data_IF_410033720740
#
_entry.id   IF_410033720740
#
_cell.length_a   1.000
_cell.length_b   1.000
_cell.length_c   1.000
_cell.angle_alpha   90.00
_cell.angle_beta   90.00
_cell.angle_gamma   90.00
#
_symmetry.space_group_name_H-M   'P 1'
#
loop_
_entity.id
_entity.type
_entity.pdbx_description
1 polymer ?
#
# COMPACT_ATOMS: atom_id res chain seq x y z
N UNK A 1 48.75 17.21 93.15
CA UNK A 1 49.81 16.51 91.63
C UNK A 1 48.48 15.26 90.89
N UNK A 2 48.46 15.78 89.60
CA UNK A 2 48.41 14.89 88.32
C UNK A 2 47.34 13.95 88.42
N UNK A 3 46.43 14.33 87.37
CA UNK A 3 45.72 13.20 86.31
C UNK A 3 44.33 12.00 87.08
N UNK A 4 43.49 11.69 85.93
CA UNK A 4 43.08 11.36 84.42
C UNK A 4 41.93 12.24 84.48
N UNK A 5 42.03 12.44 82.96
CA UNK A 5 40.60 12.78 82.15
C UNK A 5 40.63 11.39 81.35
N UNK A 6 39.63 10.46 81.51
CA UNK A 6 39.10 9.39 80.52
C UNK A 6 38.59 9.84 79.58
N UNK A 7 39.10 9.92 78.14
CA UNK A 7 38.56 9.32 77.18
C UNK A 7 37.70 8.69 76.84
N UNK A 8 36.59 8.37 76.28
CA UNK A 8 36.04 7.41 75.89
C UNK A 8 35.95 7.53 73.74
N UNK A 9 36.57 6.92 73.71
CA UNK A 9 37.34 6.10 71.97
C UNK A 9 36.15 5.75 71.65
N UNK A 10 34.81 6.56 71.02
CA UNK A 10 33.52 5.74 70.00
C UNK A 10 34.53 4.78 68.93
N UNK A 11 34.76 3.67 69.30
CA UNK A 11 35.30 2.65 68.24
C UNK A 11 33.76 2.39 67.47
N UNK A 12 33.80 2.67 66.45
CA UNK A 12 32.85 2.74 65.25
C UNK A 12 33.44 1.55 64.54
N UNK A 13 33.02 0.08 64.52
CA UNK A 13 33.01 -1.08 64.03
C UNK A 13 31.89 -1.04 63.19
N UNK A 14 31.98 -2.01 61.96
CA UNK A 14 31.55 -2.01 61.06
C UNK A 14 30.12 -2.45 61.53
N UNK A 15 28.96 -2.02 61.22
CA UNK A 15 27.24 -2.75 61.61
C UNK A 15 27.42 -3.88 60.58
N UNK A 16 26.99 -5.08 61.73
CA UNK A 16 26.44 -6.09 60.43
C UNK A 16 25.70 -5.59 59.47
N UNK A 17 25.98 -6.44 58.43
CA UNK A 17 24.83 -5.89 56.83
C UNK A 17 23.70 -7.04 57.68
N UNK A 18 22.38 -6.04 57.63
CA UNK A 18 20.85 -6.50 57.55
C UNK A 18 20.81 -7.19 56.77
N UNK A 19 20.41 -8.98 56.94
CA UNK A 19 20.21 -9.90 55.56
C UNK A 19 19.24 -9.60 55.11
N UNK A 20 18.31 -8.34 55.54
CA UNK A 20 16.87 -8.36 55.00
C UNK A 20 17.07 -7.41 54.18
N UNK A 21 17.61 -6.65 54.46
CA UNK A 21 18.36 -4.81 53.70
C UNK A 21 19.26 -5.98 52.35
N UNK A 22 19.82 -6.84 52.49
CA UNK A 22 20.47 -7.05 51.90
C UNK A 22 19.83 -7.88 50.42
N UNK A 23 18.78 -8.81 50.93
CA UNK A 23 18.01 -9.73 49.92
C UNK A 23 16.64 -8.40 49.33
N UNK A 24 16.30 -7.45 49.90
CA UNK A 24 15.86 -6.12 49.52
C UNK A 24 16.21 -5.82 48.01
N UNK A 25 17.63 -5.43 48.52
CA UNK A 25 18.18 -5.00 47.38
C UNK A 25 19.06 -5.68 46.60
N UNK A 26 19.34 -6.26 47.04
CA UNK A 26 19.58 -7.85 45.57
C UNK A 26 18.40 -8.04 44.41
N UNK A 27 17.14 -8.21 45.58
CA UNK A 27 15.86 -8.27 44.76
C UNK A 27 15.50 -7.14 43.87
N UNK A 28 15.74 -6.11 44.38
CA UNK A 28 15.35 -4.76 43.73
C UNK A 28 16.60 -4.36 42.60
N UNK A 29 17.99 -5.03 42.60
CA UNK A 29 18.86 -4.99 41.30
C UNK A 29 18.06 -5.92 40.58
N UNK A 30 17.92 -6.98 40.69
CA UNK A 30 17.36 -8.16 39.69
C UNK A 30 16.29 -7.63 38.69
N UNK A 31 15.21 -7.26 39.91
CA UNK A 31 14.23 -6.50 38.58
C UNK A 31 14.64 -5.32 37.84
N UNK A 32 15.48 -4.20 38.31
CA UNK A 32 15.89 -3.34 37.79
C UNK A 32 16.78 -4.11 36.77
N UNK A 33 17.62 -5.02 36.83
CA UNK A 33 18.21 -5.72 35.56
C UNK A 33 17.30 -6.79 33.94
N UNK A 34 16.32 -7.06 35.06
CA UNK A 34 15.10 -7.35 34.14
C UNK A 34 14.37 -6.61 33.60
N UNK A 35 14.51 -5.01 33.87
CA UNK A 35 13.19 -3.88 33.50
C UNK A 35 14.37 -3.37 32.21
N UNK A 36 15.78 -2.98 32.10
CA UNK A 36 17.05 -3.04 31.50
C UNK A 36 17.01 -4.31 30.64
N UNK A 37 16.91 -5.21 30.88
CA UNK A 37 16.63 -6.25 29.60
C UNK A 37 15.15 -6.17 28.40
N UNK A 38 14.29 -5.88 28.97
CA UNK A 38 13.23 -6.16 28.81
C UNK A 38 12.75 -4.65 28.02
N UNK A 39 13.52 -2.98 28.34
CA UNK A 39 13.46 -2.21 27.12
C UNK A 39 14.58 -2.60 26.16
N UNK A 40 15.71 -3.47 26.51
CA UNK A 40 16.57 -3.73 25.37
C UNK A 40 15.74 -4.76 24.08
N UNK A 41 14.71 -5.34 24.70
CA UNK A 41 14.50 -6.74 24.05
C UNK A 41 13.16 -5.82 22.97
N UNK A 42 12.40 -4.70 23.40
CA UNK A 42 11.18 -3.98 23.27
C UNK A 42 12.28 -3.13 21.90
N UNK A 43 12.17 -3.74 20.72
CA UNK A 43 12.54 -3.26 19.83
C UNK A 43 11.27 -2.97 19.35
N UNK A 44 10.91 -1.82 18.82
CA UNK A 44 9.81 -1.15 18.43
C UNK A 44 10.16 -1.32 16.76
N UNK A 45 9.04 -2.58 16.26
CA UNK A 45 8.84 -2.86 14.69
C UNK A 45 9.08 -1.37 14.19
N UNK A 46 10.35 -1.00 13.71
CA UNK A 46 10.52 0.17 12.69
C UNK A 46 8.90 0.24 11.86
N UNK A 47 7.94 0.80 12.06
CA UNK A 47 6.70 0.72 11.36
C UNK A 47 7.40 1.23 9.74
N UNK A 48 7.92 1.00 9.28
CA UNK A 48 8.09 1.53 7.86
C UNK A 48 6.77 2.10 7.40
N UNK A 49 6.76 3.30 7.63
CA UNK A 49 5.72 4.20 6.92
C UNK A 49 4.35 3.27 6.24
N UNK A 50 3.52 2.50 6.85
CA UNK A 50 2.91 1.65 6.31
C UNK A 50 1.73 2.71 5.35
N UNK A 51 2.32 3.21 4.49
CA UNK A 51 0.95 3.64 3.66
C UNK A 51 0.02 2.83 3.50
N UNK A 52 -1.34 2.64 4.67
CA UNK A 52 -2.44 2.21 4.75
C UNK A 52 -3.23 2.70 3.63
N UNK A 53 -2.60 2.45 2.06
CA UNK A 53 -3.33 1.69 0.64
C UNK A 53 -4.37 1.14 1.30
N UNK A 54 -5.62 1.93 1.11
CA UNK A 54 -6.98 0.97 1.67
C UNK A 54 -7.54 0.21 0.45
N UNK A 55 -6.17 -1.00 -0.04
CA UNK A 55 -5.99 -1.59 -1.34
C UNK A 55 -5.37 -2.79 -0.99
N UNK A 56 -5.95 -3.70 -2.05
CA UNK A 56 -5.11 -4.83 -1.88
C UNK A 56 -4.03 -5.09 -3.20
N UNK A 57 -4.80 -4.74 -4.08
CA UNK A 57 -4.17 -4.43 -5.55
C UNK A 57 -4.37 -2.99 -5.63
N UNK A 58 -3.78 -2.57 -7.19
CA UNK A 58 -3.79 -1.46 -7.66
C UNK A 58 -3.65 -1.67 -9.08
N UNK A 59 -4.34 -1.75 -10.02
CA UNK A 59 -4.32 -1.38 -11.41
C UNK A 59 -4.03 -0.49 -11.83
N UNK A 60 -2.94 0.14 -12.47
CA UNK A 60 -2.72 1.33 -13.36
C UNK A 60 -2.72 1.32 -14.92
N UNK A 61 -3.55 1.74 -15.92
CA UNK A 61 -3.67 2.30 -16.96
C UNK A 61 -3.03 3.66 -17.05
N UNK A 62 -2.26 3.05 -18.25
CA UNK A 62 -1.72 4.68 -18.59
C UNK A 62 -1.10 5.13 -20.09
N UNK A 63 -1.39 5.79 -20.50
CA UNK A 63 -1.50 5.99 -22.32
C UNK A 63 -0.25 7.60 -22.29
N UNK A 64 0.24 7.97 -23.58
CA UNK A 64 1.72 8.82 -23.66
C UNK A 64 1.08 10.39 -23.23
N UNK A 65 1.39 11.00 -22.38
CA UNK A 65 1.64 12.13 -21.60
C UNK A 65 0.46 13.21 -22.73
N UNK A 66 -0.49 13.94 -22.28
CA UNK A 66 -0.79 15.02 -23.61
C UNK A 66 -1.62 14.56 -24.98
N UNK A 67 -1.69 13.33 -24.64
CA UNK A 67 -2.89 12.71 -26.01
C UNK A 67 -4.14 13.45 -25.37
N UNK A 68 -4.73 13.74 -26.91
CA UNK A 68 -6.29 13.91 -26.25
C UNK A 68 -6.87 13.02 -26.62
N UNK A 69 -6.59 11.02 -26.19
CA UNK A 69 -7.58 10.39 -26.84
C UNK A 69 -7.98 9.40 -25.26
N UNK A 70 -8.75 9.42 -25.80
CA UNK A 70 -9.92 8.72 -24.14
C UNK A 70 -10.11 6.99 -23.91
N UNK A 71 -8.90 6.54 -23.04
CA UNK A 71 -8.68 5.35 -23.05
C UNK A 71 -9.47 4.80 -21.87
N UNK A 72 -10.41 4.19 -21.52
CA UNK A 72 -11.51 3.81 -20.35
C UNK A 72 -10.56 2.43 -19.65
N UNK A 73 -10.43 2.20 -18.78
CA UNK A 73 -10.54 0.81 -17.83
C UNK A 73 -11.81 0.09 -17.58
N UNK A 74 -12.42 -1.25 -18.04
CA UNK A 74 -13.39 -1.74 -17.35
C UNK A 74 -12.46 -3.50 -16.63
N UNK A 75 -12.76 -3.13 -15.61
CA UNK A 75 -12.61 -4.31 -14.70
C UNK A 75 -13.95 -5.06 -13.88
N UNK A 76 -13.39 -6.50 -14.37
CA UNK A 76 -14.75 -7.55 -13.74
C UNK A 76 -13.81 -8.23 -12.73
N UNK A 77 -15.01 -8.33 -11.70
CA UNK A 77 -14.24 -8.73 -10.22
C UNK A 77 -14.92 -10.28 -10.52
N UNK A 78 -14.50 -11.69 -9.85
CA UNK A 78 -14.78 -12.85 -9.73
C UNK A 78 -16.37 -13.47 -9.58
N UNK A 79 -17.02 -12.42 -8.85
CA UNK A 79 -18.40 -12.36 -9.26
C UNK A 79 -19.41 -11.48 -9.90
N UNK A 80 -18.27 -11.08 -11.03
CA UNK A 80 -19.11 -10.82 -12.34
C UNK A 80 -19.78 -9.44 -12.89
N UNK A 81 -19.42 -8.85 -11.52
CA UNK A 81 -19.47 -7.10 -11.10
C UNK A 81 -18.63 -6.33 -12.21
N UNK A 82 -18.74 -6.04 -12.72
CA UNK A 82 -17.86 -5.01 -13.68
C UNK A 82 -18.00 -3.16 -12.82
N UNK A 83 -16.41 -2.95 -13.35
CA UNK A 83 -16.09 -1.76 -12.41
C UNK A 83 -15.39 -0.90 -13.93
N UNK A 84 -16.18 0.16 -13.95
CA UNK A 84 -16.08 1.33 -14.92
C UNK A 84 -16.29 2.99 -14.80
N UNK A 85 -16.26 3.85 -15.58
CA UNK A 85 -16.40 5.28 -15.52
C UNK A 85 -18.20 5.62 -14.77
N UNK A 86 -19.34 4.87 -15.59
CA UNK A 86 -20.73 5.19 -14.61
C UNK A 86 -20.52 4.24 -13.37
N UNK A 87 -20.04 3.24 -13.39
CA UNK A 87 -20.10 2.16 -11.76
C UNK A 87 -18.94 1.95 -11.63
N UNK A 88 -18.11 3.65 -10.90
CA UNK A 88 -16.95 3.25 -10.44
C UNK A 88 -16.59 2.62 -9.07
N UNK A 89 -17.56 1.92 -8.66
CA UNK A 89 -17.32 0.86 -7.03
C UNK A 89 -18.65 -0.29 -7.52
N UNK A 90 -17.84 -1.26 -7.59
CA UNK A 90 -19.08 -2.32 -7.96
C UNK A 90 -17.90 -3.50 -7.19
N UNK A 91 -18.90 -4.31 -5.59
CA UNK A 91 -18.22 -4.95 -5.35
C UNK A 91 -17.10 -4.55 -3.71
N UNK A 92 -15.74 -5.15 -4.62
CA UNK A 92 -14.48 -4.46 -3.82
C UNK A 92 -13.41 -3.82 -4.64
N UNK A 93 -14.06 -3.61 -5.85
CA UNK A 93 -13.25 -2.96 -7.23
C UNK A 93 -14.13 -1.99 -7.30
N UNK A 94 -12.84 -0.97 -7.35
CA UNK A 94 -13.39 0.86 -7.67
C UNK A 94 -12.10 1.57 -8.63
N UNK A 95 -12.99 2.27 -9.35
CA UNK A 95 -12.12 3.06 -10.36
C UNK A 95 -12.32 4.32 -9.38
N UNK A 96 -11.15 4.54 -8.64
CA UNK A 96 -10.27 5.89 -8.22
C UNK A 96 -9.87 6.85 -8.57
N UNK A 97 -9.03 6.58 -9.69
CA UNK A 97 -9.12 7.97 -10.82
C UNK A 97 -9.74 7.51 -12.33
N UNK A 98 -10.58 8.38 -12.64
CA UNK A 98 -10.86 8.33 -14.28
C UNK A 98 -10.22 9.66 -14.87
N UNK A 99 -9.49 9.47 -15.58
CA UNK A 99 -9.60 10.32 -16.90
C UNK A 99 -9.62 10.51 -18.07
N UNK A 100 -10.29 11.70 -18.49
CA UNK A 100 -11.25 11.86 -19.29
C UNK A 100 -10.73 12.14 -20.35
N UNK A 101 -8.90 12.39 -20.81
CA UNK A 101 -8.25 12.74 -21.47
C UNK A 101 -7.78 14.46 -21.11
N UNK A 102 -7.28 15.50 -21.63
CA UNK A 102 -6.96 16.91 -21.70
C UNK A 102 -8.28 17.87 -21.36
N UNK A 103 -9.79 17.37 -21.54
CA UNK A 103 -10.81 18.16 -20.86
C UNK A 103 -11.00 18.46 -19.39
N UNK A 104 -10.59 19.81 -19.28
CA UNK A 104 -10.46 19.98 -17.70
C UNK A 104 -9.33 19.44 -16.65
N UNK A 105 -8.13 19.29 -17.22
CA UNK A 105 -7.34 18.51 -16.25
C UNK A 105 -6.34 20.03 -16.01
N UNK A 106 -6.16 20.91 -15.12
CA UNK A 106 -5.58 21.66 -14.19
C UNK A 106 -5.18 21.33 -12.75
N UNK A 107 -4.01 21.52 -12.80
CA UNK A 107 -2.87 21.57 -11.69
C UNK A 107 -2.96 23.16 -11.28
N UNK A 108 -2.85 23.33 -10.28
CA UNK A 108 -2.53 24.30 -9.16
C UNK A 108 -1.68 24.32 -8.46
N UNK A 109 -0.17 24.67 -8.61
CA UNK A 109 0.79 24.95 -8.39
C UNK A 109 1.35 26.44 -7.57
N UNK A 110 1.44 26.68 -6.72
CA UNK A 110 1.77 27.74 -6.21
C UNK A 110 0.82 29.06 -6.94
N UNK A 111 -0.54 28.44 -6.60
CA UNK A 111 -1.63 29.92 -7.53
C UNK A 111 -1.46 29.82 -8.91
N UNK A 112 -0.55 28.85 -9.66
CA UNK A 112 -0.64 28.90 -11.03
C UNK A 112 -1.14 27.59 -11.76
N UNK A 113 -2.25 27.82 -12.35
CA UNK A 113 -3.07 27.11 -13.25
C UNK A 113 -2.00 26.02 -14.30
N UNK A 114 -1.69 25.00 -14.52
CA UNK A 114 -0.78 24.38 -15.30
C UNK A 114 -1.80 22.75 -15.64
N UNK A 115 -1.45 22.75 -17.03
CA UNK A 115 -2.61 21.72 -17.57
C UNK A 115 -1.55 20.51 -17.09
N UNK A 116 -2.89 19.32 -16.59
CA UNK A 116 -2.34 18.50 -16.08
C UNK A 116 -1.55 17.62 -17.60
N UNK A 117 -0.69 17.02 -17.71
CA UNK A 117 -0.18 15.66 -18.70
C UNK A 117 -0.39 14.52 -18.50
N UNK A 118 -0.67 14.39 -17.22
CA UNK A 118 -0.98 12.88 -16.80
C UNK A 118 -2.13 12.03 -17.64
N UNK A 119 -2.25 11.33 -18.08
CA UNK A 119 -3.07 10.14 -18.66
C UNK A 119 -2.90 8.94 -18.13
N UNK A 120 -3.63 8.88 -16.85
CA UNK A 120 -3.73 7.71 -16.12
C UNK A 120 -5.12 7.34 -15.54
N UNK A 121 -5.85 5.90 -15.87
CA UNK A 121 -6.64 5.50 -14.93
C UNK A 121 -6.24 4.50 -13.87
N UNK A 122 -6.82 4.42 -12.67
CA UNK A 122 -6.20 3.38 -11.65
C UNK A 122 -7.54 2.77 -10.74
N UNK A 123 -7.50 1.76 -10.74
CA UNK A 123 -8.62 0.88 -10.22
C UNK A 123 -7.84 0.04 -8.89
N UNK A 124 -8.74 0.38 -8.06
CA UNK A 124 -8.27 -0.22 -6.33
C UNK A 124 -9.24 -1.44 -5.98
N UNK A 125 -8.36 -2.55 -5.70
CA UNK A 125 -9.17 -3.16 -5.26
C UNK A 125 -9.17 -3.84 -3.71
N UNK A 126 -9.95 -3.05 -3.17
CA UNK A 126 -10.62 -3.16 -1.82
C UNK A 126 -10.19 -4.24 -0.84
N UNK A 127 -10.57 -5.60 -1.40
CA UNK A 127 -10.61 -6.71 -0.75
C UNK A 127 -10.38 -8.04 -1.91
N UNK A 128 -9.65 -8.90 -0.91
CA UNK A 128 -9.19 -10.42 -1.69
C UNK A 128 -10.55 -10.95 -2.24
N UNK A 129 -11.40 -11.37 -3.49
CA UNK A 129 -11.95 -12.46 -3.34
C UNK A 129 -11.42 -13.40 -4.45
N UNK A 130 -11.30 -14.31 -3.46
CA UNK A 130 -10.65 -15.54 -5.09
C UNK A 130 -11.29 -16.47 -5.96
N UNK A 131 -10.35 -15.82 -6.69
CA UNK A 131 -11.12 -16.12 -8.46
C UNK A 131 -10.71 -15.20 -10.10
N UNK A 132 -10.68 -15.50 -10.85
CA UNK A 132 -10.54 -14.68 -11.93
C UNK A 132 -10.79 -13.30 -12.06
N UNK A 133 -10.20 -12.06 -12.15
CA UNK A 133 -10.18 -11.00 -12.32
C UNK A 133 -9.80 -10.84 -13.56
N UNK A 134 -10.87 -9.71 -14.40
CA UNK A 134 -10.33 -9.48 -16.05
C UNK A 134 -10.58 -8.12 -16.35
N UNK A 135 -9.36 -7.35 -16.78
CA UNK A 135 -9.10 -5.94 -17.10
C UNK A 135 -8.74 -6.26 -18.76
N UNK A 136 -9.88 -5.25 -19.12
CA UNK A 136 -10.45 -4.77 -20.25
C UNK A 136 -9.76 -3.26 -20.57
N UNK A 137 -9.53 -2.87 -21.63
CA UNK A 137 -9.29 -1.59 -22.06
C UNK A 137 -9.98 -1.38 -23.12
N UNK A 138 -10.85 -0.10 -23.41
CA UNK A 138 -11.56 0.56 -24.39
C UNK A 138 -11.37 1.81 -25.06
N UNK A 139 -11.34 2.02 -26.19
CA UNK A 139 -10.82 3.23 -26.80
C UNK A 139 -11.89 4.03 -27.19
N UNK A 140 -12.27 4.55 -26.22
CA UNK A 140 -13.94 5.16 -26.05
C UNK A 140 -13.84 6.40 -26.84
N UNK A 141 -12.59 7.50 -26.92
CA UNK A 141 -12.39 8.59 -27.86
C UNK A 141 -11.61 9.19 -28.36
N UNK A 142 -11.41 9.09 -29.39
CA UNK A 142 -9.71 9.52 -30.12
C UNK A 142 -9.93 11.10 -30.58
N UNK A 143 -9.03 12.25 -29.92
CA UNK A 143 -8.65 12.78 -30.50
C UNK A 143 -8.28 13.13 -32.01
N UNK A 144 -6.89 11.76 -31.62
CA UNK A 144 -5.71 11.75 -32.84
C UNK A 144 -5.88 10.86 -34.31
N UNK A 145 -7.24 10.46 -33.93
CA UNK A 145 -7.23 9.08 -34.80
C UNK A 145 -6.20 8.36 -35.24
N UNK A 146 -5.31 7.81 -34.34
CA UNK A 146 -4.47 6.78 -34.54
C UNK A 146 -4.49 5.96 -33.49
N UNK A 147 -3.53 4.69 -33.48
CA UNK A 147 -2.94 3.33 -32.33
C UNK A 147 -2.76 3.76 -30.96
N UNK A 148 -3.08 3.92 -30.30
CA UNK A 148 -2.71 4.17 -28.65
C UNK A 148 -1.80 2.94 -28.59
N UNK A 149 -0.83 2.83 -27.58
CA UNK A 149 -0.44 2.30 -26.63
C UNK A 149 -0.57 2.45 -25.50
N UNK A 150 -0.99 1.41 -24.55
CA UNK A 150 -1.58 1.71 -23.68
C UNK A 150 -0.80 0.68 -22.78
N UNK A 151 -0.18 0.88 -21.61
CA UNK A 151 0.35 0.28 -20.56
C UNK A 151 -0.29 0.02 -19.24
N UNK A 152 -0.71 -1.49 -19.07
CA UNK A 152 -1.26 -2.05 -17.86
C UNK A 152 0.05 -2.40 -16.62
N UNK A 153 -0.26 -2.33 -15.55
CA UNK A 153 0.42 -2.86 -14.13
C UNK A 153 -0.47 -3.20 -13.39
N UNK A 154 -0.44 -3.99 -12.54
CA UNK A 154 -1.13 -4.41 -11.45
C UNK A 154 0.46 -4.71 -10.32
N UNK A 155 -0.29 -4.01 -9.43
CA UNK A 155 0.89 -4.15 -8.13
C UNK A 155 -0.16 -4.83 -6.82
N UNK A 156 0.32 -5.81 -6.09
CA UNK A 156 -0.17 -6.05 -4.82
C UNK A 156 0.66 -4.46 -4.32
N UNK A 157 -0.24 -4.22 -3.66
CA UNK A 157 -0.02 -3.23 -2.65
C UNK A 157 0.34 -3.55 -0.51
N UNK A 158 -0.61 -4.35 -0.39
CA UNK A 158 -0.74 -4.97 0.91
C UNK A 158 -0.68 -6.68 0.95
N UNK A 159 0.55 -7.13 1.80
CA UNK A 159 0.56 -6.13 2.79
C UNK A 159 2.90 -5.46 2.58
N UNK A 160 2.99 -6.52 1.29
CA UNK A 160 3.91 -5.40 0.78
C UNK A 160 3.69 -5.55 -0.72
N UNK A 161 4.55 -4.25 -1.38
CA UNK A 161 4.31 -3.67 -3.09
C UNK A 161 5.02 -4.31 -3.61
N UNK A 162 4.83 -5.08 -4.43
CA UNK A 162 5.18 -6.36 -5.29
C UNK A 162 4.19 -5.71 -6.90
N UNK A 163 5.03 -5.61 -7.89
CA UNK A 163 4.70 -5.97 -9.31
C UNK A 163 4.07 -7.39 -9.77
N UNK A 164 3.00 -7.58 -10.10
CA UNK A 164 2.43 -8.90 -10.48
C UNK A 164 2.29 -9.12 -11.85
N UNK A 165 1.85 -8.18 -12.49
CA UNK A 165 1.72 -8.02 -14.13
C UNK A 165 2.25 -6.47 -15.28
N UNK A 166 2.87 -6.30 -15.63
CA UNK A 166 3.16 -5.11 -16.51
C UNK A 166 3.13 -5.57 -17.91
N UNK A 167 2.49 -5.14 -19.00
CA UNK A 167 2.49 -4.46 -20.22
C UNK A 167 2.24 -3.72 -20.98
N UNK A 168 2.13 -3.92 -22.16
CA UNK A 168 2.06 -2.59 -23.29
C UNK A 168 0.83 -3.40 -23.64
N UNK A 169 -0.36 -2.87 -24.43
CA UNK A 169 -1.21 -2.93 -24.99
C UNK A 169 -1.88 -2.12 -26.29
N UNK A 170 -1.51 -2.24 -27.31
CA UNK A 170 -2.06 -1.49 -28.58
C UNK A 170 -3.44 -1.73 -29.01
N UNK A 171 -3.82 -0.44 -29.10
CA UNK A 171 -5.47 0.16 -28.83
C UNK A 171 -5.11 0.73 -30.38
N UNK A 172 -6.19 -0.19 -31.49
CA UNK A 172 -5.85 0.42 -32.80
C UNK A 172 -6.76 1.35 -33.20
N UNK A 173 -7.89 1.82 -32.68
CA UNK A 173 -8.96 2.65 -33.33
C UNK A 173 -10.36 2.92 -32.43
N UNK A 174 -10.86 4.23 -32.60
CA UNK A 174 -11.90 4.33 -31.68
C UNK A 174 -12.66 2.81 -31.47
N UNK A 175 -13.08 2.36 -30.42
CA UNK A 175 -14.64 1.75 -30.17
C UNK A 175 -14.36 0.40 -30.15
N UNK A 176 -12.56 0.00 -29.97
CA UNK A 176 -12.05 -1.09 -29.93
C UNK A 176 -11.81 -1.48 -28.58
N UNK A 177 -12.13 -2.76 -28.19
CA UNK A 177 -11.88 -3.28 -26.92
C UNK A 177 -11.03 -4.43 -26.81
N UNK A 178 -10.17 -4.32 -25.82
CA UNK A 178 -8.99 -5.52 -26.04
C UNK A 178 -8.76 -6.10 -24.31
N UNK A 179 -8.90 -7.06 -24.08
CA UNK A 179 -8.38 -7.67 -22.79
C UNK A 179 -6.68 -7.60 -22.96
N UNK A 180 -6.80 -6.90 -21.68
CA UNK A 180 -5.60 -6.59 -21.02
C UNK A 180 -4.74 -7.58 -20.20
N UNK A 181 -5.44 -8.32 -19.54
CA UNK A 181 -4.76 -9.20 -18.86
C UNK A 181 -6.30 -9.76 -18.00
N UNK A 182 -6.48 -11.54 -17.80
CA UNK A 182 -6.89 -11.75 -16.72
C UNK A 182 -6.20 -12.48 -15.66
N UNK A 183 -6.32 -12.59 -14.26
CA UNK A 183 -5.81 -12.75 -13.41
C UNK A 183 -6.58 -13.56 -12.36
N UNK A 184 -5.76 -14.94 -11.88
CA UNK A 184 -7.00 -15.65 -10.58
C UNK A 184 -6.38 -15.59 -9.46
N UNK A 185 -6.88 -15.12 -8.39
CA UNK A 185 -6.83 -14.34 -7.28
C UNK A 185 -6.93 -16.07 -6.64
N UNK A 186 -6.09 -16.86 -5.66
CA UNK A 186 -5.95 -17.71 -4.72
C UNK A 186 -6.80 -17.16 -3.08
N UNK A 187 -6.83 -17.87 -2.31
CA UNK A 187 -7.83 -17.69 -1.14
C UNK A 187 -7.12 -17.19 -0.16
N UNK A 188 -5.46 -17.19 -0.22
CA UNK A 188 -4.72 -16.37 0.03
C UNK A 188 -4.17 -14.48 -0.59
N UNK A 189 -4.82 -14.83 -1.58
CA UNK A 189 -4.74 -14.06 -2.11
C UNK A 189 -2.95 -13.57 -3.27
N UNK A 190 -2.89 -14.64 -3.84
CA UNK A 190 -1.74 -15.13 -4.25
C UNK A 190 -2.25 -14.58 -6.23
N UNK A 191 -1.57 -14.18 -6.64
CA UNK A 191 -1.98 -14.51 -8.14
C UNK A 191 -1.54 -16.01 -8.82
N UNK A 192 -2.41 -16.88 -9.16
CA UNK A 192 -2.09 -18.36 -9.43
C UNK A 192 -1.81 -18.52 -10.83
N UNK A 193 -2.31 -17.51 -11.49
CA UNK A 193 -2.93 -17.55 -13.25
C UNK A 193 -2.92 -16.55 -13.60
N UNK A 194 -2.33 -16.23 -15.04
CA UNK A 194 -2.10 -14.89 -15.57
C UNK A 194 -2.65 -15.40 -17.43
N UNK A 195 -3.48 -15.02 -18.22
CA UNK A 195 -4.21 -15.10 -19.73
C UNK A 195 -4.45 -14.14 -20.06
N UNK A 196 -4.70 -14.08 -21.25
CA UNK A 196 -4.77 -12.76 -22.34
C UNK A 196 -6.51 -13.64 -23.31
N UNK A 197 -6.70 -14.04 -22.68
CA UNK A 197 -8.09 -15.02 -23.02
C UNK A 197 -9.09 -14.00 -23.30
N UNK A 198 -9.30 -13.24 -24.62
CA UNK A 198 -10.23 -11.84 -24.84
C UNK A 198 -11.51 -12.33 -24.19
N UNK A 199 -12.51 -11.83 -23.37
CA UNK A 199 -13.59 -11.40 -22.98
C UNK A 199 -13.82 -9.78 -23.23
N UNK A 200 -15.32 -10.21 -23.57
CA UNK A 200 -16.14 -8.94 -23.74
C UNK A 200 -16.74 -8.37 -22.75
N UNK A 201 -16.73 -7.16 -22.09
CA UNK A 201 -17.26 -6.65 -21.23
C UNK A 201 -17.32 -5.04 -21.20
N UNK A 202 -17.64 -4.70 -22.56
CA UNK A 202 -17.93 -3.26 -22.75
C UNK A 202 -19.64 -3.74 -23.13
N UNK A 203 -20.61 -3.16 -22.64
CA UNK A 203 -21.81 -2.80 -22.76
C UNK A 203 -22.41 -1.37 -22.75
N UNK A 204 -23.08 -1.05 -24.13
CA UNK A 204 -23.72 0.39 -24.42
C UNK A 204 -25.50 0.38 -23.95
#
# INVERSE_FOLDING_TARGET
MAIRLGSRSVTGGPRPSDPFTDLLFNTLMGFVLLFFLAILFLNPEKTKAKVDLDAQYVITVTWPDNLPDDIDTWVEDPEGQVTWYRNRNAGLVHLDRDDRGMLNDTLVINGKEIENPLNQEVVAIRGLVPGEYTVNLHYYETGTKAPVDVLVRIARVNPVYKIVFYDKVSMPQKGAEKTAVRFTLSADGEVININRLEKKLVSF
#
